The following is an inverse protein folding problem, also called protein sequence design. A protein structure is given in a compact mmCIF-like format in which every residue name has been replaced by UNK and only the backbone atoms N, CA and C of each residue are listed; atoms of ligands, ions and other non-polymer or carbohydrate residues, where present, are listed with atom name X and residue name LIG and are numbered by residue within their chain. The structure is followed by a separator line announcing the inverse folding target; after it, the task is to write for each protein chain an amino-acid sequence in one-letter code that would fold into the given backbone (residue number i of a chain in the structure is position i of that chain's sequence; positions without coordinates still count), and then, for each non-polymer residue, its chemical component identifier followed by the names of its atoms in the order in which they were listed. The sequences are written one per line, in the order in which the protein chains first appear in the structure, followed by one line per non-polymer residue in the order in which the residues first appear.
data_IF_812361032519
#
_entry.id   IF_812361032519
#
_cell.length_a   1.000
_cell.length_b   1.000
_cell.length_c   1.000
_cell.angle_alpha   90.00
_cell.angle_beta   90.00
_cell.angle_gamma   90.00
#
_symmetry.space_group_name_H-M   'P 1'
#
loop_
_entity.id
_entity.type
_entity.pdbx_description
1 polymer ?
#
# COMPACT_ATOMS: atom_id res chain seq x y z
N UNK A 1 -28.70 23.68 -26.06
CA UNK A 1 -26.88 23.12 -26.80
C UNK A 1 -27.43 21.79 -25.15
N UNK A 2 -26.97 20.27 -25.69
CA UNK A 2 -27.10 19.48 -24.87
C UNK A 2 -26.27 19.13 -23.88
N UNK A 3 -26.15 18.99 -23.38
CA UNK A 3 -24.97 18.79 -21.80
C UNK A 3 -24.98 17.47 -21.63
N UNK A 4 -24.35 17.10 -22.46
CA UNK A 4 -23.56 15.58 -22.16
C UNK A 4 -22.58 15.54 -20.92
N UNK A 5 -23.36 14.36 -20.01
CA UNK A 5 -22.77 14.37 -18.71
C UNK A 5 -21.72 13.09 -18.88
N UNK A 6 -20.34 13.47 -18.64
CA UNK A 6 -19.56 12.06 -19.04
C UNK A 6 -19.10 11.37 -17.12
N UNK A 7 -18.98 10.19 -17.49
CA UNK A 7 -18.85 9.86 -16.13
C UNK A 7 -17.66 8.85 -16.09
N UNK A 8 -16.81 8.31 -15.18
CA UNK A 8 -15.70 7.70 -15.07
C UNK A 8 -16.24 6.91 -14.49
N UNK A 9 -15.92 5.56 -14.45
CA UNK A 9 -16.17 4.52 -13.34
C UNK A 9 -14.90 4.28 -12.51
N UNK A 10 -15.29 4.29 -11.06
CA UNK A 10 -13.88 3.84 -9.81
C UNK A 10 -14.76 2.48 -9.49
N UNK A 11 -13.71 1.36 -8.80
CA UNK A 11 -14.07 0.67 -8.29
C UNK A 11 -12.92 0.63 -7.46
N UNK A 12 -13.00 1.15 -6.06
CA UNK A 12 -11.40 1.14 -5.24
C UNK A 12 -11.91 1.99 -3.72
N UNK A 13 -11.26 1.41 -2.79
CA UNK A 13 -11.51 2.25 -1.76
C UNK A 13 -11.16 3.24 -1.32
N UNK A 14 -12.19 4.19 -1.56
CA UNK A 14 -11.55 5.95 -0.73
C UNK A 14 -11.86 6.04 0.74
N UNK A 15 -11.11 6.94 1.49
CA UNK A 15 -11.24 7.70 2.65
C UNK A 15 -12.59 7.97 2.67
N UNK A 16 -12.76 8.15 4.06
CA UNK A 16 -14.59 8.41 4.47
C UNK A 16 -14.96 9.90 3.82
N UNK A 17 -14.32 10.63 3.62
CA UNK A 17 -14.67 12.02 3.50
C UNK A 17 -14.34 11.92 1.87
N UNK A 18 -14.36 11.32 1.23
CA UNK A 18 -14.40 11.51 -0.10
C UNK A 18 -15.71 11.89 -0.79
N UNK A 19 -16.33 11.11 -0.35
CA UNK A 19 -17.69 11.60 -1.18
C UNK A 19 -18.36 13.10 -0.38
N UNK A 20 -17.96 13.24 0.79
CA UNK A 20 -18.38 14.76 1.10
C UNK A 20 -17.42 16.03 0.20
N UNK A 21 -16.23 15.76 0.23
CA UNK A 21 -15.22 16.59 -0.61
C UNK A 21 -15.46 16.51 -2.37
N UNK A 22 -16.06 15.91 -3.06
CA UNK A 22 -17.30 15.57 -4.21
C UNK A 22 -18.05 16.36 -4.44
N UNK A 23 -19.17 16.07 -3.37
CA UNK A 23 -20.11 16.59 -2.75
C UNK A 23 -19.51 18.29 -3.31
N UNK A 24 -19.14 18.72 -1.94
CA UNK A 24 -18.55 20.30 -2.02
C UNK A 24 -18.12 20.75 -3.69
N UNK A 25 -17.39 19.63 -4.52
CA UNK A 25 -16.95 20.12 -6.00
C UNK A 25 -18.21 20.29 -6.65
N UNK A 26 -19.51 19.88 -6.65
CA UNK A 26 -20.72 20.15 -7.02
C UNK A 26 -20.59 19.04 -8.01
N UNK A 27 -19.76 18.00 -7.77
CA UNK A 27 -19.95 16.89 -8.86
C UNK A 27 -20.74 15.72 -7.94
N UNK A 28 -21.64 15.13 -9.21
CA UNK A 28 -22.48 14.26 -8.54
C UNK A 28 -21.65 12.72 -8.78
N UNK A 29 -21.70 11.99 -7.92
CA UNK A 29 -21.01 10.43 -7.51
C UNK A 29 -22.14 9.48 -6.77
N UNK A 30 -21.74 8.26 -7.42
CA UNK A 30 -22.26 7.02 -6.40
C UNK A 30 -21.46 6.55 -5.83
N UNK A 31 -21.90 5.68 -4.62
CA UNK A 31 -20.94 5.01 -3.78
C UNK A 31 -21.68 3.57 -3.06
N UNK A 32 -21.40 3.07 -2.74
CA UNK A 32 -21.33 1.27 -1.95
C UNK A 32 -20.75 1.20 -0.89
N UNK A 33 -20.98 0.57 -0.23
CA UNK A 33 -19.86 0.18 1.14
C UNK A 33 -19.65 -1.41 0.79
N UNK A 34 -18.25 -1.68 0.55
CA UNK A 34 -17.86 -3.26 0.58
C UNK A 34 -18.33 -4.02 1.29
N UNK A 35 -18.56 -5.21 0.92
CA UNK A 35 -18.93 -6.39 2.34
C UNK A 35 -17.61 -6.71 2.89
N UNK A 36 -17.45 -7.35 3.52
CA UNK A 36 -16.00 -7.55 4.87
C UNK A 36 -15.33 -8.95 3.85
N UNK A 37 -15.70 -9.19 2.90
CA UNK A 37 -14.73 -9.70 1.60
C UNK A 37 -14.39 -8.68 0.92
N UNK A 38 -15.35 -8.42 0.26
CA UNK A 38 -14.56 -7.38 -0.80
C UNK A 38 -13.83 -6.35 0.09
N UNK A 39 -13.86 -6.04 0.97
CA UNK A 39 -12.96 -4.97 1.75
C UNK A 39 -12.08 -5.29 2.03
N UNK A 40 -11.29 -6.72 2.73
CA UNK A 40 -9.96 -7.32 2.42
C UNK A 40 -9.95 -7.14 0.79
N UNK A 41 -9.92 -7.66 -0.28
CA UNK A 41 -9.73 -7.21 -1.24
C UNK A 41 -9.44 -5.86 -1.53
N UNK A 42 -10.12 -5.16 -1.49
CA UNK A 42 -9.82 -3.78 -1.77
C UNK A 42 -9.01 -2.86 -1.10
N UNK A 43 -8.29 -3.24 0.45
CA UNK A 43 -7.24 -2.88 0.96
C UNK A 43 -6.20 -3.65 0.42
N UNK A 44 -5.72 -4.19 -0.29
CA UNK A 44 -4.71 -5.46 -0.88
C UNK A 44 -4.76 -4.06 -2.09
N UNK A 45 -6.03 -4.14 -2.67
CA UNK A 45 -5.64 -3.44 -3.87
C UNK A 45 -4.88 -1.66 -3.94
N UNK A 46 -5.54 -1.39 -2.71
CA UNK A 46 -4.80 -0.53 -2.39
C UNK A 46 -3.52 -0.25 -1.56
N UNK A 47 -3.03 -1.35 -1.00
CA UNK A 47 -1.95 -1.28 -0.73
C UNK A 47 -0.75 -1.29 -1.97
N UNK A 48 -1.35 -1.85 -3.31
CA UNK A 48 -0.69 -1.95 -4.02
C UNK A 48 -0.54 -0.39 -4.96
N UNK A 49 -1.83 0.39 -5.04
CA UNK A 49 -1.99 1.54 -5.44
C UNK A 49 -0.92 2.36 -4.92
N UNK A 50 -1.12 2.61 -3.21
CA UNK A 50 -0.33 3.89 -2.79
C UNK A 50 1.45 3.37 -2.93
N UNK A 51 1.53 1.89 -2.93
CA UNK A 51 3.29 1.32 -3.16
C UNK A 51 3.96 1.88 -4.61
N UNK A 52 2.59 2.01 -5.53
CA UNK A 52 3.00 2.39 -7.11
C UNK A 52 3.54 4.17 -7.31
N UNK A 53 2.51 4.72 -6.11
CA UNK A 53 2.81 6.27 -6.32
C UNK A 53 3.81 6.26 -5.52
N UNK A 54 3.90 5.41 -4.21
CA UNK A 54 5.59 5.92 -3.33
C UNK A 54 6.71 5.84 -4.58
N UNK A 55 6.89 4.70 -5.43
CA UNK A 55 7.36 4.41 -6.50
C UNK A 55 7.64 5.17 -7.38
N UNK A 56 6.81 5.94 -8.36
CA UNK A 56 6.94 7.03 -8.72
C UNK A 56 7.09 8.36 -8.17
N UNK A 57 6.96 8.49 -7.08
CA UNK A 57 7.63 9.44 -6.40
C UNK A 57 9.19 9.69 -5.96
N UNK A 58 9.72 8.70 -6.11
CA UNK A 58 10.89 8.66 -5.44
C UNK A 58 12.51 9.31 -6.19
N UNK A 59 11.72 9.55 -7.28
CA UNK A 59 13.14 10.67 -8.19
C UNK A 59 11.89 12.22 -8.17
N UNK A 60 11.00 12.47 -7.42
CA UNK A 60 10.59 13.67 -7.36
C UNK A 60 10.71 14.12 -6.20
N UNK A 61 9.90 15.72 -5.98
CA UNK A 61 9.90 16.32 -4.92
C UNK A 61 9.53 15.49 -3.67
N UNK A 62 10.23 16.11 -2.67
CA UNK A 62 10.26 15.18 -0.99
C UNK A 62 8.68 15.45 -0.42
N UNK A 63 8.25 16.35 -0.78
CA UNK A 63 6.61 16.48 -0.12
C UNK A 63 5.59 15.88 -0.95
N UNK A 64 5.87 15.10 -2.45
CA UNK A 64 4.98 14.53 -2.66
C UNK A 64 5.25 13.22 -1.91
N UNK A 65 6.54 12.71 -2.05
CA UNK A 65 7.11 11.29 -1.21
C UNK A 65 6.33 11.45 0.03
N UNK A 66 6.45 12.34 1.06
CA UNK A 66 5.93 12.08 2.40
C UNK A 66 4.39 12.01 2.24
N UNK A 67 3.79 12.92 1.07
CA UNK A 67 2.70 12.34 1.17
C UNK A 67 1.99 11.41 1.00
N UNK A 68 2.64 10.34 -0.18
CA UNK A 68 2.65 8.87 -0.37
C UNK A 68 2.91 8.02 0.49
N UNK A 69 4.10 8.24 1.38
CA UNK A 69 4.12 7.68 2.84
C UNK A 69 2.94 7.50 3.15
N UNK A 70 2.62 9.00 3.68
CA UNK A 70 1.49 9.16 4.90
C UNK A 70 0.37 8.23 4.26
N UNK A 71 -0.36 7.94 2.80
CA UNK A 71 -1.41 7.71 2.59
C UNK A 71 -0.88 5.90 2.67
N UNK A 72 0.33 5.18 2.46
CA UNK A 72 0.99 3.75 2.63
C UNK A 72 0.99 3.63 4.10
N UNK A 73 0.82 4.89 4.75
CA UNK A 73 1.22 4.03 6.47
C UNK A 73 -0.55 3.86 7.09
N UNK A 74 -1.68 4.78 6.13
CA UNK A 74 -2.73 4.57 6.92
C UNK A 74 -3.63 3.73 6.16
N UNK A 75 -2.75 3.14 5.53
CA UNK A 75 -3.35 1.59 4.22
C UNK A 75 -2.90 0.30 5.29
N UNK A 76 -1.83 0.89 5.40
CA UNK A 76 -0.45 -0.13 6.90
C UNK A 76 -1.79 -0.19 8.05
N UNK A 77 -2.05 0.72 8.43
CA UNK A 77 -2.90 0.69 9.81
C UNK A 77 -3.57 0.25 9.98
N UNK A 78 -4.73 0.54 8.69
CA UNK A 78 -6.09 0.03 8.41
C UNK A 78 -6.16 -1.58 8.55
N UNK A 79 -4.88 -2.16 7.69
CA UNK A 79 -4.41 -3.53 7.48
C UNK A 79 -3.96 -4.19 8.97
N UNK A 80 -3.94 -3.53 10.16
CA UNK A 80 -3.19 -4.10 11.24
C UNK A 80 -4.80 -3.66 11.69
N UNK A 81 -5.32 -3.04 11.72
CA UNK A 81 -6.92 -2.92 12.57
C UNK A 81 -7.50 -3.97 12.48
N UNK A 82 -8.16 -4.77 10.89
CA UNK A 82 -9.01 -5.30 10.11
C UNK A 82 -8.23 -6.86 10.25
N UNK A 83 -6.97 -7.36 10.63
CA UNK A 83 -6.25 -8.33 11.31
C UNK A 83 -6.15 -8.55 12.88
N UNK A 84 -6.41 -7.29 13.52
CA UNK A 84 -6.31 -7.25 14.90
C UNK A 84 -4.50 -7.62 14.91
N UNK A 85 -3.57 -7.51 14.05
CA UNK A 85 -2.34 -7.33 14.25
C UNK A 85 -1.85 -6.17 15.26
N UNK A 86 -1.02 -6.04 16.15
CA UNK A 86 -0.38 -4.96 17.44
C UNK A 86 0.42 -4.39 16.53
N UNK A 87 0.83 -3.33 16.67
CA UNK A 87 2.06 -2.53 16.07
C UNK A 87 2.88 -2.54 16.70
N UNK A 88 2.84 -3.26 18.26
CA UNK A 88 4.22 -3.49 18.84
C UNK A 88 4.69 -4.93 18.28
N UNK A 89 3.67 -5.53 17.75
CA UNK A 89 4.85 -7.13 17.49
C UNK A 89 5.37 -6.98 16.04
N UNK A 90 4.96 -5.83 14.86
CA UNK A 90 5.13 -5.46 13.92
C UNK A 90 7.01 -5.21 13.89
N UNK A 91 6.66 -4.02 14.94
CA UNK A 91 7.98 -3.00 15.39
C UNK A 91 8.97 -4.16 16.21
N UNK A 92 8.73 -5.71 16.81
CA UNK A 92 9.50 -6.75 17.42
C UNK A 92 9.95 -7.03 16.65
N UNK A 93 9.57 -7.73 15.22
CA UNK A 93 9.77 -8.65 14.01
C UNK A 93 11.07 -7.55 13.54
N UNK A 94 10.11 -6.85 13.37
CA UNK A 94 11.57 -5.74 12.58
C UNK A 94 12.95 -5.49 12.89
N UNK A 95 12.70 -5.61 14.89
CA UNK A 95 13.81 -5.76 15.03
C UNK A 95 14.94 -6.55 15.68
N UNK A 96 14.05 -7.74 15.43
CA UNK A 96 14.62 -8.97 15.47
C UNK A 96 15.66 -9.53 14.05
N UNK A 97 14.57 -8.93 12.93
CA UNK A 97 15.32 -9.25 11.80
C UNK A 97 16.24 -8.12 11.31
N UNK A 98 16.32 -7.26 11.94
CA UNK A 98 17.60 -6.23 11.68
C UNK A 98 18.73 -6.54 12.61
N UNK A 99 18.43 -7.22 13.91
CA UNK A 99 19.61 -8.10 14.84
C UNK A 99 19.80 -8.96 14.11
N UNK A 100 19.06 -10.29 13.23
CA UNK A 100 19.71 -11.24 12.83
C UNK A 100 20.33 -10.77 11.31
N UNK A 101 19.78 -10.10 10.76
CA UNK A 101 20.39 -9.75 9.55
C UNK A 101 20.52 -9.08 8.59
N UNK A 102 20.66 -7.70 9.71
CA UNK A 102 21.17 -6.24 9.16
C UNK A 102 20.16 -5.90 8.36
N UNK A 103 20.24 -4.36 8.20
CA UNK A 103 19.65 -3.69 7.73
C UNK A 103 19.89 -3.01 5.77
N UNK A 104 18.97 -2.13 5.63
CA UNK A 104 19.42 -1.75 4.21
C UNK A 104 20.60 -0.89 3.60
N UNK A 105 21.14 -0.36 5.14
CA UNK A 105 22.27 0.93 5.09
C UNK A 105 23.73 0.06 4.79
N UNK A 106 23.90 -0.76 4.06
CA UNK A 106 25.01 -1.46 3.76
C UNK A 106 24.79 -1.63 1.99
N UNK A 107 23.90 -1.20 1.57
CA UNK A 107 23.26 -1.32 -0.22
C UNK A 107 23.84 -2.58 -0.34
N UNK A 108 23.89 -3.27 -0.38
CA UNK A 108 24.57 -4.58 -0.92
C UNK A 108 23.41 -5.31 -1.92
N UNK A 109 23.50 -5.24 -3.21
CA UNK A 109 23.34 -5.96 -4.39
C UNK A 109 23.83 -7.37 -4.18
N UNK A 110 22.62 -8.40 -4.09
CA UNK A 110 23.11 -9.86 -4.47
C UNK A 110 23.02 -10.27 -6.15
N UNK A 111 24.53 -10.41 -6.41
CA UNK A 111 24.48 -10.86 -7.58
C UNK A 111 24.20 -12.13 -8.32
N UNK A 112 24.49 -13.45 -7.55
CA UNK A 112 24.26 -14.73 -7.83
C UNK A 112 24.51 -15.48 -6.40
N UNK A 113 23.92 -16.83 -6.21
CA UNK A 113 24.35 -17.50 -5.34
C UNK A 113 24.46 -19.17 -6.18
N UNK A 114 25.75 -20.03 -5.84
CA UNK A 114 25.77 -20.58 -5.94
C UNK A 114 25.70 -21.99 -4.93
N UNK A 115 25.21 -23.46 -5.12
CA UNK A 115 24.86 -24.26 -3.95
C UNK A 115 25.26 -25.20 -4.50
N UNK A 116 26.91 -25.64 -3.45
CA UNK A 116 27.05 -26.89 -3.91
C UNK A 116 26.27 -28.28 -3.22
N UNK A 117 25.97 -28.95 -4.55
CA UNK A 117 25.22 -30.25 -4.38
C UNK A 117 26.64 -31.60 -4.23
N UNK A 118 25.98 -32.28 -2.84
CA UNK A 118 27.04 -33.58 -3.25
C UNK A 118 26.48 -34.08 -4.05
N UNK A 119 27.20 -34.87 -4.75
CA UNK A 119 27.10 -35.81 -5.77
C UNK A 119 26.57 -37.07 -4.68
N UNK A 120 25.10 -37.55 -5.48
CA UNK A 120 24.24 -38.71 -4.81
C UNK A 120 24.99 -39.61 -4.76
N UNK A 121 25.69 -40.35 -3.86
CA UNK A 121 26.31 -41.42 -3.64
C UNK A 121 27.85 -41.50 -4.11
N UNK A 122 28.47 -42.12 -2.50
CA UNK A 122 29.70 -43.15 -2.63
C UNK A 122 29.73 -43.71 -1.84
#
# INVERSE_FOLDING_TARGET
MEVVNVREEHDKLVRDKIPEIIEKSGCNYGIATFSDEEYRRAIGAKLLEETREVVASLDGAPDKLIEELADLYEVIDTLLDVTGIDREQIAREQREKRERRGGFQGRIRLLWTEKRERPAGG
#
